data_IF_939591221081
#
_entry.id   IF_939591221081
#
_cell.length_a   1.000
_cell.length_b   1.000
_cell.length_c   1.000
_cell.angle_alpha   90.00
_cell.angle_beta   90.00
_cell.angle_gamma   90.00
#
_symmetry.space_group_name_H-M   'P 1'
#
loop_
_entity.id
_entity.type
_entity.pdbx_description
1 polymer ?
#
# COMPACT_ATOMS: atom_id res chain seq x y z
N UNK A 1 22.17 7.61 7.98
CA UNK A 1 21.82 7.69 6.33
C UNK A 1 20.50 7.91 6.28
N UNK A 2 20.40 8.47 4.70
CA UNK A 2 19.18 9.51 4.70
C UNK A 2 17.95 8.01 4.22
N UNK A 3 16.51 8.07 4.65
CA UNK A 3 15.64 7.77 4.22
C UNK A 3 15.13 7.99 3.35
N UNK A 4 14.75 7.47 1.93
CA UNK A 4 13.85 7.82 0.79
C UNK A 4 12.27 7.68 1.21
N UNK A 5 11.81 8.52 0.99
CA UNK A 5 10.18 8.06 0.87
C UNK A 5 10.16 7.12 -0.66
N UNK A 6 9.46 5.65 -0.34
CA UNK A 6 9.06 4.55 -1.43
C UNK A 6 8.41 3.86 -1.17
N UNK A 7 7.12 4.24 -1.94
CA UNK A 7 5.86 3.41 -1.71
C UNK A 7 5.68 2.37 -3.12
N UNK A 8 5.97 1.09 -2.10
CA UNK A 8 5.47 0.04 -2.98
C UNK A 8 4.92 -0.86 -2.26
N UNK A 9 4.45 -1.84 -3.04
CA UNK A 9 3.60 -3.29 -1.95
C UNK A 9 5.12 -3.85 -0.99
N UNK A 10 4.65 -4.43 -0.03
CA UNK A 10 5.01 -5.51 1.20
C UNK A 10 4.51 -6.58 1.70
N UNK A 11 4.73 -7.85 1.49
CA UNK A 11 3.81 -8.21 2.34
C UNK A 11 4.55 -9.16 3.15
N UNK A 12 4.39 -9.29 4.80
CA UNK A 12 5.15 -9.06 5.61
C UNK A 12 4.37 -10.42 6.61
N UNK A 13 5.33 -11.38 7.65
CA UNK A 13 4.69 -12.44 8.17
C UNK A 13 5.19 -11.74 9.70
N UNK A 14 4.18 -12.07 10.76
CA UNK A 14 5.35 -11.60 12.18
C UNK A 14 4.01 -12.80 13.02
N UNK A 15 4.71 -13.90 13.85
CA UNK A 15 3.62 -14.63 14.73
C UNK A 15 3.11 -15.67 14.19
N UNK A 16 3.42 -15.88 12.31
CA UNK A 16 2.48 -16.64 11.74
C UNK A 16 1.90 -16.12 10.94
N UNK A 17 1.24 -14.53 10.67
CA UNK A 17 0.24 -14.09 10.45
C UNK A 17 0.54 -13.36 9.18
N UNK A 18 0.64 -13.17 8.18
CA UNK A 18 0.54 -12.91 6.99
C UNK A 18 -0.17 -12.02 6.89
N UNK A 19 0.82 -10.52 6.51
CA UNK A 19 -0.42 -9.15 6.46
C UNK A 19 0.20 -8.19 5.35
N UNK A 20 -0.43 -8.22 4.38
CA UNK A 20 -0.34 -7.22 3.12
C UNK A 20 -0.80 -5.89 3.18
N UNK A 21 1.11 -5.31 2.78
CA UNK A 21 0.63 -3.61 3.34
C UNK A 21 1.52 -2.98 2.16
N UNK A 22 1.75 -1.83 2.40
CA UNK A 22 3.23 -0.84 1.40
C UNK A 22 4.15 -0.24 2.35
N UNK A 23 5.70 0.25 1.94
CA UNK A 23 6.25 0.62 2.33
C UNK A 23 6.08 2.03 2.79
N UNK A 24 6.57 2.93 3.53
CA UNK A 24 6.61 4.28 3.50
C UNK A 24 7.78 5.15 3.19
N UNK A 25 9.15 4.46 3.92
CA UNK A 25 10.06 5.13 3.58
C UNK A 25 11.17 3.93 3.70
N UNK A 26 12.60 3.90 3.11
CA UNK A 26 13.45 2.75 2.55
C UNK A 26 14.74 3.22 2.99
N UNK A 27 15.45 2.63 3.78
CA UNK A 27 16.89 2.91 3.65
C UNK A 27 17.87 1.61 3.44
N UNK A 28 19.55 1.57 2.94
CA UNK A 28 20.20 0.49 2.81
C UNK A 28 19.91 -0.56 3.68
N UNK A 29 19.57 0.47 5.17
CA UNK A 29 19.68 -0.68 6.59
C UNK A 29 18.03 -1.25 6.80
N UNK A 30 17.03 -0.03 6.42
CA UNK A 30 15.56 -0.97 7.01
C UNK A 30 14.56 -0.21 6.39
N UNK A 31 13.27 -0.35 6.39
CA UNK A 31 12.24 0.02 5.89
C UNK A 31 11.19 0.48 6.89
N UNK A 32 10.23 1.42 6.48
CA UNK A 32 9.56 1.96 7.51
C UNK A 32 7.58 1.09 6.47
N UNK A 33 7.25 0.49 7.34
CA UNK A 33 5.84 -0.16 6.61
C UNK A 33 5.01 0.42 7.29
N UNK A 34 3.56 0.21 6.43
CA UNK A 34 2.26 0.80 7.09
C UNK A 34 1.61 -0.52 7.67
N UNK A 35 1.15 -0.39 8.96
CA UNK A 35 0.43 -0.93 9.39
C UNK A 35 -0.96 -0.81 10.38
N UNK A 36 -1.99 -0.52 10.72
CA UNK A 36 -2.66 -0.67 11.61
C UNK A 36 -2.83 -1.41 12.80
N UNK A 37 -2.03 -2.18 12.97
CA UNK A 37 -1.72 -3.46 13.47
C UNK A 37 -0.19 -3.72 14.10
N UNK A 38 0.52 -2.42 14.25
CA UNK A 38 1.96 -3.19 13.91
C UNK A 38 2.50 -4.09 14.74
N UNK A 39 3.21 -4.94 14.68
CA UNK A 39 4.03 -5.99 15.37
C UNK A 39 5.01 -4.86 16.68
N UNK A 40 5.18 -5.36 17.42
CA UNK A 40 5.78 -5.08 18.59
C UNK A 40 7.49 -4.41 18.75
N UNK A 41 7.97 -3.69 19.10
CA UNK A 41 9.39 -3.34 19.11
C UNK A 41 10.26 -4.76 19.73
N UNK A 42 11.03 -5.25 18.60
CA UNK A 42 11.91 -6.35 19.01
C UNK A 42 11.28 -7.73 18.48
N UNK A 43 10.20 -7.52 17.82
CA UNK A 43 9.64 -8.76 17.19
C UNK A 43 10.46 -8.52 15.53
N UNK A 44 10.70 -10.04 15.12
CA UNK A 44 11.24 -10.35 14.13
C UNK A 44 9.97 -10.76 13.04
N UNK A 45 10.61 -10.22 11.40
CA UNK A 45 9.73 -9.92 10.53
C UNK A 45 10.26 -10.39 9.17
N UNK A 46 9.51 -11.34 8.77
CA UNK A 46 9.80 -11.99 7.12
C UNK A 46 9.19 -11.12 6.32
N UNK A 47 9.86 -10.41 5.30
CA UNK A 47 8.84 -8.99 4.82
C UNK A 47 9.82 -10.05 2.80
N UNK A 48 8.34 -10.04 2.05
CA UNK A 48 8.12 -9.92 0.31
C UNK A 48 8.26 -8.43 -0.08
N UNK A 49 9.08 -7.83 -0.55
CA UNK A 49 9.11 -6.22 -0.97
C UNK A 49 9.07 -6.65 -2.24
N UNK A 50 7.74 -5.82 -3.09
CA UNK A 50 7.68 -5.63 -4.22
C UNK A 50 7.95 -4.54 -5.02
N UNK A 51 9.42 -5.06 -4.94
CA UNK A 51 10.38 -3.51 -6.02
C UNK A 51 9.73 -3.43 -7.27
N UNK A 52 9.83 -2.22 -7.74
CA UNK A 52 9.77 -1.70 -8.99
C UNK A 52 10.65 -2.53 -10.29
N UNK A 53 9.70 -2.88 -11.30
CA UNK A 53 10.86 -3.31 -12.29
C UNK A 53 11.33 -4.94 -12.00
N UNK A 54 11.02 -5.18 -10.96
CA UNK A 54 11.11 -6.89 -10.22
C UNK A 54 10.07 -7.86 -10.95
N UNK A 55 10.32 -9.05 -11.03
CA UNK A 55 9.69 -10.28 -11.93
C UNK A 55 9.13 -10.85 -10.57
N UNK A 56 9.81 -11.20 -9.62
CA UNK A 56 9.64 -11.97 -8.29
C UNK A 56 10.05 -10.61 -6.91
N UNK A 57 9.07 -11.35 -5.64
CA UNK A 57 9.97 -10.20 -4.74
C UNK A 57 11.18 -10.26 -4.08
N UNK A 58 11.76 -9.46 -3.45
CA UNK A 58 12.57 -9.44 -2.72
C UNK A 58 12.24 -10.00 -1.13
N UNK A 59 12.98 -10.89 -0.85
CA UNK A 59 12.87 -11.27 0.15
C UNK A 59 13.63 -10.48 1.59
N UNK A 60 13.77 -10.32 2.47
CA UNK A 60 14.38 -9.58 3.67
C UNK A 60 13.75 -10.01 4.77
N UNK A 61 14.43 -10.56 5.61
CA UNK A 61 14.34 -10.17 7.35
C UNK A 61 14.86 -9.05 7.88
N UNK A 62 13.75 -8.64 8.97
CA UNK A 62 13.82 -7.72 9.40
C UNK A 62 13.48 -7.63 11.14
N UNK A 63 14.12 -6.84 11.83
CA UNK A 63 13.88 -6.92 13.49
C UNK A 63 13.04 -5.06 13.57
N UNK A 64 11.89 -5.41 14.42
CA UNK A 64 11.47 -3.60 14.15
C UNK A 64 12.10 -3.54 15.11
N UNK A 65 12.37 -1.89 15.27
CA UNK A 65 12.83 -1.27 15.80
C UNK A 65 12.21 0.05 16.34
N UNK A 66 11.22 0.54 15.38
CA UNK A 66 10.17 1.18 16.26
C UNK A 66 8.76 0.87 15.53
N UNK A 67 7.88 0.91 16.55
CA UNK A 67 6.44 0.49 16.02
C UNK A 67 5.18 1.72 16.80
N UNK A 68 4.41 2.45 15.95
CA UNK A 68 3.51 3.17 16.25
C UNK A 68 1.74 2.89 15.32
N UNK A 69 0.70 2.87 16.55
CA UNK A 69 -0.22 2.56 15.95
C UNK A 69 -1.23 4.09 16.48
N UNK A 70 -0.51 5.16 16.68
CA UNK A 70 -1.08 6.17 17.71
C UNK A 70 -2.32 7.01 16.25
N UNK A 71 -1.69 7.23 15.44
CA UNK A 71 -2.68 7.84 14.30
C UNK A 71 -2.42 6.78 12.96
N UNK A 72 -3.64 6.92 12.10
CA UNK A 72 -3.54 5.71 11.36
C UNK A 72 -2.76 6.41 10.00
N UNK A 73 -2.25 8.26 10.02
CA UNK A 73 -1.37 8.32 9.25
C UNK A 73 -0.17 7.71 8.98
N UNK A 74 0.26 7.79 10.74
CA UNK A 74 1.75 7.46 11.18
C UNK A 74 1.96 6.17 11.36
N UNK A 75 0.66 5.43 11.53
CA UNK A 75 0.69 3.83 12.29
C UNK A 75 1.71 2.79 10.95
N UNK A 76 2.39 2.66 11.73
CA UNK A 76 3.48 1.19 10.97
C UNK A 76 4.54 0.93 11.89
N UNK A 77 5.79 0.32 11.52
CA UNK A 77 6.72 0.07 12.08
C UNK A 77 7.63 0.27 11.45
N UNK A 78 8.95 0.69 11.76
CA UNK A 78 10.03 0.43 11.01
C UNK A 78 10.97 -0.86 11.42
N UNK A 79 11.46 -1.50 10.47
CA UNK A 79 12.38 -3.10 10.26
C UNK A 79 13.56 -2.50 9.94
N UNK A 80 14.66 -3.05 10.91
CA UNK A 80 16.27 -3.20 10.59
C UNK A 80 16.61 -4.29 10.10
N UNK A 81 16.94 -4.58 8.77
CA UNK A 81 17.38 -5.49 7.95
C UNK A 81 18.33 -6.23 8.63
N UNK A 82 18.05 -7.52 8.92
CA UNK A 82 18.97 -8.75 9.66
C UNK A 82 19.48 -9.46 8.45
N UNK A 83 18.46 -10.04 7.44
CA UNK A 83 19.09 -11.02 6.50
C UNK A 83 18.39 -10.07 5.39
N UNK A 84 19.16 -9.62 4.07
CA UNK A 84 18.77 -9.59 2.86
C UNK A 84 19.68 -10.21 1.87
N UNK A 85 19.17 -10.92 0.95
CA UNK A 85 19.99 -11.35 -0.28
C UNK A 85 20.86 -10.16 -0.87
N UNK A 86 22.42 -10.51 -1.22
CA UNK A 86 22.93 -9.59 -2.01
C UNK A 86 22.82 -8.78 -2.96
N UNK A 87 21.59 -9.90 -3.88
CA UNK A 87 21.18 -9.23 -4.92
C UNK A 87 20.18 -8.09 -4.85
N UNK A 88 19.65 -8.63 -4.24
CA UNK A 88 17.98 -7.79 -3.27
C UNK A 88 18.74 -6.42 -2.53
N UNK A 89 19.70 -6.58 -2.10
CA UNK A 89 20.66 -5.60 -1.32
C UNK A 89 21.41 -4.38 -2.49
N UNK A 90 21.66 -4.94 -3.62
CA UNK A 90 22.22 -4.18 -4.79
C UNK A 90 21.21 -3.20 -5.50
N UNK A 91 19.84 -4.31 -5.99
CA UNK A 91 18.59 -3.74 -6.61
C UNK A 91 18.47 -2.39 -5.62
N UNK A 92 17.78 -2.70 -3.78
CA UNK A 92 17.56 -1.46 -2.81
C UNK A 92 18.37 -0.45 -3.09
N UNK A 93 19.75 -0.26 -3.45
CA UNK A 93 20.50 0.38 -3.80
C UNK A 93 20.69 1.01 -4.78
N UNK A 94 20.93 0.61 -5.79
CA UNK A 94 20.00 0.90 -7.41
C UNK A 94 18.73 1.77 -7.06
N UNK A 95 17.86 1.74 -6.76
CA UNK A 95 16.66 2.12 -6.68
C UNK A 95 16.96 3.50 -5.46
N UNK A 96 17.36 3.25 -4.38
CA UNK A 96 17.74 4.30 -4.09
C UNK A 96 18.70 5.63 -4.72
N UNK A 97 19.82 5.39 -5.70
CA UNK A 97 20.17 5.90 -6.42
C UNK A 97 19.83 6.82 -6.89
N UNK A 98 18.92 5.58 -7.79
CA UNK A 98 18.14 6.14 -9.20
C UNK A 98 16.89 7.42 -8.40
N UNK A 99 16.70 7.37 -7.19
CA UNK A 99 15.60 8.12 -6.36
C UNK A 99 16.18 9.53 -6.06
N UNK A 100 17.73 9.29 -5.81
CA UNK A 100 18.49 11.01 -5.39
C UNK A 100 18.78 11.61 -6.87
N UNK A 101 18.54 11.19 -7.90
CA UNK A 101 18.46 12.22 -8.83
C UNK A 101 17.12 12.39 -9.52
N UNK A 102 16.67 11.70 -9.22
CA UNK A 102 15.07 11.91 -9.69
C UNK A 102 14.36 13.22 -8.47
N UNK A 103 14.24 14.15 -8.88
CA UNK A 103 13.35 15.26 -8.15
C UNK A 103 12.14 15.24 -7.97
N UNK A 104 11.62 14.60 -8.53
CA UNK A 104 9.89 13.93 -8.39
C UNK A 104 9.51 12.74 -8.08
N UNK A 105 9.05 12.38 -7.45
CA UNK A 105 8.41 11.00 -6.94
C UNK A 105 7.63 10.34 -7.95
N UNK A 106 7.96 9.19 -8.51
CA UNK A 106 7.75 8.72 -9.76
C UNK A 106 6.99 7.39 -9.02
N UNK A 107 5.66 6.94 -9.89
CA UNK A 107 4.62 5.85 -9.44
C UNK A 107 5.15 5.07 -9.32
N UNK A 108 5.45 4.17 -8.52
CA UNK A 108 5.90 2.86 -8.76
C UNK A 108 5.15 2.06 -9.08
N UNK A 109 3.99 2.18 -9.40
CA UNK A 109 2.80 1.16 -9.76
C UNK A 109 1.86 1.61 -10.59
N UNK A 110 1.29 1.40 -12.22
CA UNK A 110 0.46 2.23 -12.89
C UNK A 110 -0.49 1.91 -12.12
N UNK A 111 -1.45 2.67 -12.66
CA UNK A 111 -2.78 2.92 -12.35
C UNK A 111 -3.73 2.56 -13.62
N UNK A 112 -4.83 1.72 -13.45
CA UNK A 112 -5.31 1.37 -14.50
C UNK A 112 -6.58 2.05 -14.15
N UNK A 113 -7.68 2.69 -15.19
CA UNK A 113 -8.52 3.23 -15.24
C UNK A 113 -10.08 2.18 -14.95
N UNK A 114 -10.49 2.06 -14.12
CA UNK A 114 -11.35 1.04 -13.73
C UNK A 114 -13.10 1.58 -13.55
N UNK A 115 -13.85 1.20 -13.37
CA UNK A 115 -15.41 1.60 -13.12
C UNK A 115 -15.74 -0.18 -12.54
N UNK A 116 -15.37 -0.04 -10.98
CA UNK A 116 -15.95 -1.28 -10.19
C UNK A 116 -16.97 -0.56 -8.89
N UNK A 117 -17.85 -1.41 -8.31
CA UNK A 117 -18.31 -0.88 -7.05
C UNK A 117 -17.64 -0.65 -6.15
N UNK A 118 -17.31 0.33 -5.10
CA UNK A 118 -16.71 0.76 -4.15
C UNK A 118 -18.10 0.64 -2.88
N UNK A 119 -17.70 -0.19 -1.61
CA UNK A 119 -18.35 0.16 0.02
C UNK A 119 -17.11 0.73 0.35
N UNK A 120 -17.13 1.63 1.37
CA UNK A 120 -16.16 2.20 2.33
C UNK A 120 -16.69 2.72 3.56
N UNK A 121 -16.37 2.67 4.57
CA UNK A 121 -16.70 2.89 5.88
C UNK A 121 -15.70 3.31 6.22
N UNK A 122 -16.10 4.84 7.35
CA UNK A 122 -15.53 5.46 7.83
C UNK A 122 -15.96 4.81 9.44
N UNK A 123 -15.48 5.15 10.20
CA UNK A 123 -15.92 5.41 11.58
C UNK A 123 -17.05 6.11 12.17
N UNK A 124 -17.74 6.82 11.13
CA UNK A 124 -18.98 7.53 11.02
C UNK A 124 -20.02 7.19 10.12
N UNK A 125 -19.38 6.53 9.17
CA UNK A 125 -20.41 6.69 7.68
C UNK A 125 -20.23 5.29 6.96
N UNK A 126 -21.01 4.97 6.17
CA UNK A 126 -20.94 4.18 5.11
C UNK A 126 -21.68 4.46 3.64
N UNK A 127 -20.54 4.71 2.50
CA UNK A 127 -20.61 4.79 1.33
C UNK A 127 -20.82 4.06 0.85
N UNK A 128 -21.45 3.58 -0.82
CA UNK A 128 -21.54 3.30 -1.70
C UNK A 128 -21.18 4.31 -3.07
N UNK A 129 -19.89 3.72 -3.52
CA UNK A 129 -19.41 4.64 -4.61
C UNK A 129 -18.76 3.85 -5.90
N UNK A 130 -18.16 4.65 -6.58
CA UNK A 130 -17.34 3.99 -8.03
C UNK A 130 -15.53 4.29 -7.90
N UNK A 131 -15.22 3.22 -8.24
CA UNK A 131 -13.61 3.67 -8.51
C UNK A 131 -13.67 3.75 -9.89
N UNK A 132 -12.74 4.89 -9.50
CA UNK A 132 -12.37 5.35 -11.02
C UNK A 132 -10.59 4.89 -11.93
N UNK A 133 -10.19 4.45 -10.77
CA UNK A 133 -8.58 3.60 -11.27
C UNK A 133 -8.31 2.55 -9.66
N UNK A 134 -7.36 1.68 -10.15
CA UNK A 134 -6.97 1.13 -9.14
C UNK A 134 -5.93 0.61 -9.79
N UNK A 135 -5.28 0.33 -8.34
CA UNK A 135 -3.64 0.14 -8.95
C UNK A 135 -3.52 -1.27 -7.34
N UNK A 136 -2.07 -2.26 -7.26
CA UNK A 136 -1.99 -3.18 -6.55
C UNK A 136 -1.39 -2.58 -5.10
N UNK A 137 -1.92 -1.36 -4.87
CA UNK A 137 -1.45 -0.04 -3.96
C UNK A 137 -2.44 0.41 -3.24
N UNK A 138 -3.62 0.43 -4.03
CA UNK A 138 -4.46 1.51 -3.20
C UNK A 138 -5.64 1.61 -4.57
N UNK A 139 -6.66 2.57 -4.42
CA UNK A 139 -7.72 2.82 -5.09
C UNK A 139 -7.96 4.82 -5.32
N UNK A 140 -8.49 4.87 -6.29
CA UNK A 140 -9.57 6.47 -6.55
C UNK A 140 -10.47 5.87 -6.45
N UNK A 141 -11.52 6.70 -5.30
CA UNK A 141 -13.14 6.04 -5.32
C UNK A 141 -13.81 7.73 -5.55
N UNK A 142 -14.41 8.09 -6.87
CA UNK A 142 -15.10 9.43 -6.52
C UNK A 142 -15.91 9.59 -5.58
N UNK A 143 -15.97 10.61 -5.06
CA UNK A 143 -17.16 10.88 -3.49
C UNK A 143 -17.46 12.64 -4.06
N UNK A 144 -18.79 13.15 -3.50
CA UNK A 144 -18.82 14.30 -3.42
C UNK A 144 -18.77 14.41 -1.83
N UNK A 145 -18.49 13.38 -1.15
CA UNK A 145 -18.42 13.84 0.21
C UNK A 145 -17.26 12.81 0.95
N UNK A 146 -15.51 13.30 0.54
CA UNK A 146 -14.76 12.56 0.42
C UNK A 146 -13.76 12.66 2.04
N UNK A 147 -14.29 11.36 2.35
CA UNK A 147 -13.84 11.48 4.17
C UNK A 147 -12.40 12.72 4.23
N UNK A 148 -11.67 12.60 4.95
CA UNK A 148 -10.76 13.80 5.43
C UNK A 148 -9.39 12.44 4.99
N UNK A 149 -8.22 13.14 4.86
CA UNK A 149 -6.98 12.66 4.72
C UNK A 149 -6.68 12.50 6.14
N UNK A 150 -5.84 11.17 6.04
CA UNK A 150 -5.39 10.02 7.21
C UNK A 150 -6.76 9.93 8.06
N UNK A 151 -7.77 9.72 7.15
CA UNK A 151 -8.90 8.68 8.02
C UNK A 151 -8.11 6.90 7.90
N UNK A 152 -8.82 6.38 8.59
CA UNK A 152 -8.86 5.08 8.53
C UNK A 152 -10.28 4.72 7.94
N UNK A 153 -10.11 3.63 7.18
CA UNK A 153 -11.19 3.41 6.05
C UNK A 153 -11.27 1.78 6.29
N UNK A 154 -12.50 1.28 5.84
CA UNK A 154 -12.64 -0.36 5.54
C UNK A 154 -13.20 -0.02 3.89
N UNK A 155 -12.38 -0.78 3.27
CA UNK A 155 -12.85 -0.65 1.58
C UNK A 155 -13.13 -2.30 1.21
N UNK A 156 -14.30 -2.21 0.53
CA UNK A 156 -15.08 -3.45 0.33
C UNK A 156 -15.29 -3.29 -1.54
N UNK A 157 -14.73 -4.12 -2.20
CA UNK A 157 -14.88 -4.15 -3.27
C UNK A 157 -15.48 -5.39 -4.32
N UNK A 158 -16.57 -5.06 -5.05
CA UNK A 158 -17.31 -5.82 -5.86
C UNK A 158 -16.31 -5.71 -7.24
N UNK A 159 -15.37 -6.64 -7.54
CA UNK A 159 -14.62 -7.28 -8.70
C UNK A 159 -15.68 -7.36 -10.04
N UNK A 160 -15.70 -7.29 -11.15
CA UNK A 160 -16.44 -7.85 -12.19
C UNK A 160 -16.36 -9.62 -12.53
N UNK A 161 -15.43 -9.85 -11.61
CA UNK A 161 -14.85 -11.63 -12.23
C UNK A 161 -16.69 -11.78 -11.43
N UNK A 162 -17.28 -12.02 -11.08
CA UNK A 162 -18.66 -12.30 -10.56
C UNK A 162 -18.20 -12.73 -8.83
N UNK A 163 -17.19 -12.85 -8.76
CA UNK A 163 -16.87 -13.39 -7.60
C UNK A 163 -17.54 -13.07 -6.14
N UNK A 164 -17.33 -13.26 -5.23
CA UNK A 164 -17.99 -12.91 -3.60
C UNK A 164 -17.14 -11.50 -3.80
N UNK A 165 -17.68 -9.97 -2.92
CA UNK A 165 -16.50 -9.00 -2.30
C UNK A 165 -15.47 -9.24 -1.86
N UNK A 166 -14.25 -8.47 -1.85
CA UNK A 166 -13.16 -8.56 -1.20
C UNK A 166 -12.42 -7.29 -0.19
N UNK A 167 -12.37 -7.42 0.66
CA UNK A 167 -11.96 -6.37 1.71
C UNK A 167 -10.66 -6.32 2.01
N UNK A 168 -10.71 -4.97 2.24
CA UNK A 168 -9.04 -4.37 3.40
C UNK A 168 -9.52 -3.20 3.98
N UNK A 169 -8.68 -3.22 4.92
CA UNK A 169 -8.35 -1.94 5.40
C UNK A 169 -7.78 -0.92 4.42
N UNK A 170 -7.82 0.44 4.50
CA UNK A 170 -7.33 1.67 3.72
C UNK A 170 -6.90 3.06 4.98
N UNK A 171 -6.13 3.33 4.84
CA UNK A 171 -5.48 5.26 4.85
C UNK A 171 -5.95 6.01 3.73
N UNK A 172 -6.86 7.19 4.15
CA UNK A 172 -7.02 8.13 2.89
C UNK A 172 -5.65 8.87 2.74
N UNK A 173 -4.94 8.81 1.62
CA UNK A 173 -3.55 9.63 1.48
C UNK A 173 -3.61 10.73 0.50
N UNK A 174 -5.19 10.88 -0.26
CA UNK A 174 -5.01 12.16 -0.71
C UNK A 174 -6.58 11.99 -0.83
N UNK A 175 -7.61 13.62 -0.96
CA UNK A 175 -8.82 14.35 -1.17
C UNK A 175 -8.78 14.82 -1.99
N UNK A 176 -9.63 15.11 -2.97
CA UNK A 176 -10.48 16.11 -4.04
C UNK A 176 -11.59 16.80 -3.86
N UNK A 177 -11.46 17.93 -2.97
CA UNK A 177 -13.20 18.41 -3.13
C UNK A 177 -13.73 18.93 -4.15
N UNK A 178 -14.83 18.80 -4.11
CA UNK A 178 -15.99 19.14 -4.86
C UNK A 178 -15.85 20.62 -5.53
N UNK A 179 -16.40 20.85 -6.53
CA UNK A 179 -15.85 22.60 -7.19
C UNK A 179 -14.48 22.87 -8.10
N UNK A 180 -13.66 21.58 -8.12
CA UNK A 180 -12.55 22.02 -8.44
C UNK A 180 -12.51 21.58 -10.15
N UNK A 181 -11.30 21.86 -10.84
CA UNK A 181 -11.13 21.22 -12.51
C UNK A 181 -11.22 19.66 -12.68
N UNK A 182 -10.86 19.19 -11.08
CA UNK A 182 -10.60 17.44 -11.37
C UNK A 182 -12.03 16.91 -10.36
N UNK A 183 -12.38 15.49 -10.70
CA UNK A 183 -13.22 14.62 -10.36
C UNK A 183 -13.08 14.80 -8.37
N UNK A 184 -13.90 15.15 -7.68
CA UNK A 184 -14.02 14.80 -6.67
C UNK A 184 -14.22 13.42 -6.17
N UNK A 185 -13.09 13.04 -5.13
CA UNK A 185 -12.93 11.89 -4.75
C UNK A 185 -11.88 11.63 -3.51
N UNK A 186 -11.69 10.46 -2.96
CA UNK A 186 -10.30 10.39 -2.42
C UNK A 186 -9.58 9.10 -3.05
N UNK A 187 -8.37 9.63 -2.44
CA UNK A 187 -7.65 8.12 -2.80
C UNK A 187 -7.12 7.45 -1.78
N UNK A 188 -7.14 6.15 -1.29
CA UNK A 188 -7.16 5.21 -0.44
C UNK A 188 -5.63 4.23 -0.32
N UNK A 189 -5.00 4.13 0.27
CA UNK A 189 -4.18 3.39 0.20
C UNK A 189 -4.53 1.95 1.11
N UNK A 190 -4.14 1.02 0.14
CA UNK A 190 -4.49 -0.17 1.08
C UNK A 190 -3.24 -0.94 2.07
N UNK A 191 -4.22 -0.95 3.41
CA UNK A 191 -3.39 -1.31 4.32
C UNK A 191 -3.39 -2.33 5.44
N UNK A 192 -2.44 -3.43 5.78
CA UNK A 192 -2.89 -5.17 6.24
C UNK A 192 -4.32 -5.78 5.62
N UNK A 193 -3.94 -5.73 4.16
CA UNK A 193 -4.50 -6.40 3.36
C UNK A 193 -4.53 -7.85 3.27
N UNK A 194 -5.26 -8.81 3.61
CA UNK A 194 -5.87 -10.48 2.96
C UNK A 194 -4.80 -10.50 2.40
N UNK A 195 -4.57 -11.88 2.17
CA UNK A 195 -3.53 -12.95 1.04
C UNK A 195 -4.66 -12.56 -0.03
N UNK A 196 -5.93 -13.80 0.13
CA UNK A 196 -7.53 -13.41 -0.81
C UNK A 196 -7.91 -12.30 -1.34
N UNK A 197 -7.87 -10.96 -0.54
CA UNK A 197 -7.79 -9.89 -1.14
C UNK A 197 -6.68 -9.56 -2.07
N UNK A 198 -5.16 -9.43 -1.74
CA UNK A 198 -4.46 -9.60 -2.75
C UNK A 198 -4.75 -9.85 -4.13
N UNK A 199 -4.83 -11.41 -3.94
CA UNK A 199 -4.67 -12.01 -4.81
C UNK A 199 -5.28 -12.44 -6.09
N UNK A 200 -6.88 -11.50 -5.73
CA UNK A 200 -7.95 -11.04 -6.42
C UNK A 200 -7.75 -9.73 -7.32
N UNK A 201 -6.47 -8.90 -6.41
CA UNK A 201 -6.44 -7.84 -7.22
C UNK A 201 -5.65 -7.72 -8.30
N UNK A 202 -4.83 -8.62 -7.86
CA UNK A 202 -3.67 -9.38 -8.71
C UNK A 202 -4.12 -9.54 -9.95
N UNK A 203 -4.86 -10.73 -10.12
CA UNK A 203 -5.65 -11.58 -11.19
C UNK A 203 -6.52 -10.58 -11.35
N UNK A 204 -6.84 -9.32 -11.19
CA UNK A 204 -8.04 -8.76 -12.06
C UNK A 204 -7.16 -7.88 -12.47
N UNK A 205 -6.53 -7.13 -11.92
CA UNK A 205 -5.21 -5.98 -12.48
C UNK A 205 -4.52 -6.88 -13.62
N UNK A 206 -4.38 -8.05 -13.92
CA UNK A 206 -3.79 -8.61 -14.77
C UNK A 206 -4.39 -9.17 -15.96
N UNK A 207 -5.64 -9.67 -15.49
CA UNK A 207 -6.63 -9.21 -16.91
C UNK A 207 -7.25 -8.53 -17.64
N UNK A 208 -6.65 -7.23 -17.07
CA UNK A 208 -6.90 -5.59 -17.82
C UNK A 208 -5.81 -5.20 -18.75
N UNK A 209 -6.31 -4.98 -20.03
CA UNK A 209 -5.67 -4.85 -21.17
C UNK A 209 -4.16 -3.85 -21.08
N UNK A 210 -3.19 -4.00 -21.12
CA UNK A 210 -2.14 -2.48 -21.28
C UNK A 210 -2.31 -2.04 -22.26
N UNK A 211 -2.64 -1.20 -21.50
CA UNK A 211 -2.63 0.70 -23.08
C UNK A 211 -1.44 1.07 -22.31
#
# INVERSE_FOLDING_TARGET
MASAALVFPVRYVCDGVAIQTTSREMSALGIAVRSLSPPNVGARVSMALYLPNTAAPEVAIGRVARSSAQAPADAGFWADFIVVDPQARMRISNLLAARDEARRPERTFARLPVHIQVRFRTAREFSEEHAINLSRGGIFIRSDEPPPVNSAVEVELQLPDGGPPVSSAGVVVHQVLPGGKKEAGVGIQFVDSSDPFRERIDRYMDSLPNN
#
